data_IF_202126389130
#
_entry.id   IF_202126389130
#
_cell.length_a   1.000
_cell.length_b   1.000
_cell.length_c   1.000
_cell.angle_alpha   90.00
_cell.angle_beta   90.00
_cell.angle_gamma   90.00
#
_symmetry.space_group_name_H-M   'P 1'
#
loop_
_entity.id
_entity.type
_entity.pdbx_description
1 polymer ?
#
# COMPACT_ATOMS: atom_id res chain seq x y z
N UNK A 1 -20.04 8.40 43.34
CA UNK A 1 -19.12 9.00 41.88
C UNK A 1 -19.57 8.09 41.00
N UNK A 2 -20.16 8.22 40.04
CA UNK A 2 -20.16 7.48 38.65
C UNK A 2 -18.63 7.70 38.42
N UNK A 3 -18.30 6.19 37.67
CA UNK A 3 -17.30 5.50 37.64
C UNK A 3 -17.27 6.18 35.87
N UNK A 4 -16.00 7.47 35.80
CA UNK A 4 -16.18 8.12 34.51
C UNK A 4 -15.28 6.37 33.40
N UNK A 5 -16.15 6.56 32.56
CA UNK A 5 -15.44 5.45 31.44
C UNK A 5 -14.42 5.54 31.02
N UNK A 6 -13.46 5.94 30.71
CA UNK A 6 -12.13 5.97 29.69
C UNK A 6 -12.26 4.56 28.46
N UNK A 7 -11.80 5.93 27.18
CA UNK A 7 -11.90 4.74 25.27
C UNK A 7 -10.82 5.53 25.69
N UNK A 8 -9.53 4.15 24.86
CA UNK A 8 -8.31 4.62 24.57
C UNK A 8 -8.18 3.20 23.93
N UNK A 9 -6.71 3.52 23.06
CA UNK A 9 -6.14 2.52 22.31
C UNK A 9 -5.13 1.76 23.70
N UNK A 10 -4.83 0.85 23.86
CA UNK A 10 -4.01 -0.16 24.63
C UNK A 10 -2.99 -0.59 23.67
N UNK A 11 -3.04 -0.84 22.33
CA UNK A 11 -2.22 -1.36 21.47
C UNK A 11 -1.20 -0.30 21.19
N UNK A 12 -0.10 -0.39 20.67
CA UNK A 12 1.05 0.19 20.22
C UNK A 12 0.88 0.70 18.93
N UNK A 13 0.78 1.98 18.07
CA UNK A 13 0.37 2.46 17.17
C UNK A 13 1.36 2.10 15.94
N UNK A 14 2.10 1.11 16.52
CA UNK A 14 3.26 0.90 15.20
C UNK A 14 2.68 -0.36 14.84
N UNK A 15 2.29 -1.10 15.37
CA UNK A 15 1.56 -2.73 15.72
C UNK A 15 0.27 -2.72 14.83
N UNK A 16 -0.44 -1.58 14.08
CA UNK A 16 -1.86 -1.74 13.49
C UNK A 16 -1.59 -0.68 12.80
N UNK A 17 -2.60 -0.67 11.55
CA UNK A 17 -3.15 0.40 10.86
C UNK A 17 -4.26 1.24 11.27
N UNK A 18 -5.55 0.44 11.96
CA UNK A 18 -6.71 0.50 12.31
C UNK A 18 -7.07 -0.30 13.33
N UNK A 19 -7.76 0.33 14.53
CA UNK A 19 -8.05 -0.83 15.68
C UNK A 19 -9.05 -0.74 16.09
N UNK A 20 -10.28 -1.48 16.18
CA UNK A 20 -11.35 -0.92 16.89
C UNK A 20 -11.33 -1.31 18.21
N UNK A 21 -12.18 -0.13 18.58
CA UNK A 21 -12.45 -0.57 20.12
C UNK A 21 -13.72 -1.28 20.64
N UNK A 22 -13.30 -2.72 21.26
CA UNK A 22 -14.37 -3.73 21.30
C UNK A 22 -15.53 -3.26 22.17
N UNK A 23 -15.88 -1.68 22.59
CA UNK A 23 -17.02 -1.99 22.90
C UNK A 23 -17.93 -0.38 22.45
N UNK A 24 -19.26 -0.85 21.64
CA UNK A 24 -20.18 -0.08 20.77
C UNK A 24 -21.11 0.97 21.74
N UNK A 25 -21.50 0.34 22.74
CA UNK A 25 -21.60 1.06 23.57
C UNK A 25 -21.36 2.28 24.40
N UNK A 26 -21.51 3.70 23.83
CA UNK A 26 -20.23 4.43 24.16
C UNK A 26 -20.87 5.60 25.74
N UNK A 27 -21.08 5.91 26.78
CA UNK A 27 -21.46 6.72 27.20
C UNK A 27 -21.48 8.02 27.45
N UNK A 28 -21.79 9.36 27.31
CA UNK A 28 -21.51 10.31 27.75
C UNK A 28 -20.66 10.63 28.47
N UNK A 29 -20.08 11.80 29.04
CA UNK A 29 -19.06 12.45 29.63
C UNK A 29 -18.05 11.20 29.97
N UNK A 30 -17.72 9.86 29.28
CA UNK A 30 -16.47 9.35 28.51
C UNK A 30 -15.24 10.17 28.11
N UNK A 31 -14.23 9.52 28.79
CA UNK A 31 -12.88 9.94 28.68
C UNK A 31 -12.33 9.77 27.55
N UNK A 32 -12.40 10.30 26.56
CA UNK A 32 -11.85 9.84 25.20
C UNK A 32 -9.99 9.95 24.90
N UNK A 33 -8.76 9.30 25.14
CA UNK A 33 -8.02 9.32 25.12
C UNK A 33 -6.99 9.00 23.89
N UNK A 34 -7.27 9.83 23.15
CA UNK A 34 -6.01 9.73 21.50
C UNK A 34 -4.85 9.64 21.92
N UNK A 35 -3.69 8.91 21.67
CA UNK A 35 -1.94 9.22 21.78
C UNK A 35 -1.52 9.57 20.66
N UNK A 36 -0.52 10.12 20.56
CA UNK A 36 0.29 11.04 20.15
C UNK A 36 0.67 10.02 18.64
N UNK A 37 0.31 10.18 17.28
CA UNK A 37 0.88 9.50 16.33
C UNK A 37 -0.67 8.75 16.23
N UNK A 38 -1.90 8.91 16.65
CA UNK A 38 -3.25 8.23 16.51
C UNK A 38 -4.62 9.51 16.10
N UNK A 39 -5.35 8.67 15.24
CA UNK A 39 -6.61 9.54 15.52
C UNK A 39 -7.83 8.43 16.18
N UNK A 40 -8.98 9.18 16.36
CA UNK A 40 -10.21 7.91 16.92
C UNK A 40 -11.23 8.86 15.99
N UNK A 41 -11.86 8.04 14.71
CA UNK A 41 -12.87 8.40 14.29
C UNK A 41 -13.86 7.39 14.91
N UNK A 42 -15.52 7.80 15.05
CA UNK A 42 -16.50 7.65 15.29
C UNK A 42 -17.37 7.21 14.01
N UNK A 43 -17.41 5.76 14.10
CA UNK A 43 -18.66 5.30 13.21
C UNK A 43 -19.53 4.87 13.42
N UNK A 44 -20.80 5.18 12.73
CA UNK A 44 -22.34 4.75 12.63
C UNK A 44 -22.85 4.55 11.62
N UNK A 45 -23.71 3.24 11.59
CA UNK A 45 -24.39 2.80 10.03
C UNK A 45 -23.33 2.68 9.09
N UNK A 46 -22.34 2.20 9.41
CA UNK A 46 -21.04 2.59 8.19
C UNK A 46 -20.45 3.67 7.50
N UNK A 47 -21.04 4.88 8.29
CA UNK A 47 -20.32 6.29 7.81
C UNK A 47 -19.50 6.86 9.43
N UNK A 48 -18.44 6.98 8.64
CA UNK A 48 -17.19 8.18 9.47
C UNK A 48 -17.71 9.06 9.56
N UNK A 49 -17.92 9.62 10.90
CA UNK A 49 -18.17 10.79 11.22
C UNK A 49 -17.59 12.01 11.90
N UNK A 50 -17.45 12.08 13.57
CA UNK A 50 -16.58 12.76 13.90
C UNK A 50 -15.29 11.99 14.15
N UNK A 51 -14.34 12.83 13.99
CA UNK A 51 -12.68 12.46 14.10
C UNK A 51 -12.08 13.31 15.23
N UNK A 52 -11.18 12.59 16.07
CA UNK A 52 -10.52 13.39 17.12
C UNK A 52 -9.06 12.99 16.90
N UNK A 53 -8.39 13.82 17.13
CA UNK A 53 -6.72 13.85 17.38
C UNK A 53 -6.44 13.89 18.73
N UNK A 54 -4.98 13.48 18.64
CA UNK A 54 -4.39 13.82 20.10
C UNK A 54 -4.70 14.20 21.08
N UNK A 55 -5.13 13.64 22.01
CA UNK A 55 -5.36 14.61 23.58
C UNK A 55 -6.37 13.94 24.65
N UNK A 56 -6.52 14.13 25.21
CA UNK A 56 -8.27 13.82 25.83
C UNK A 56 -8.76 14.47 25.75
N UNK A 57 -10.39 13.83 25.49
CA UNK A 57 -11.83 14.18 25.22
C UNK A 57 -12.52 14.03 26.06
N UNK A 58 -13.15 15.07 26.71
CA UNK A 58 -14.55 14.40 27.13
C UNK A 58 -16.05 14.36 26.18
N UNK A 59 -16.56 12.88 26.18
CA UNK A 59 -17.59 13.29 25.06
C UNK A 59 -18.72 13.68 25.53
N UNK A 60 -19.08 14.64 24.80
CA UNK A 60 -20.07 15.67 24.71
C UNK A 60 -21.13 16.10 23.46
N UNK A 61 -22.54 16.26 23.73
CA UNK A 61 -23.02 16.46 22.10
C UNK A 61 -22.41 17.83 21.21
N UNK A 62 -22.19 18.63 22.09
CA UNK A 62 -21.19 19.78 21.41
C UNK A 62 -19.74 19.61 20.85
N UNK A 63 -19.27 18.56 20.87
CA UNK A 63 -17.96 17.52 20.25
C UNK A 63 -18.26 16.79 19.36
N UNK A 64 -19.35 15.72 19.39
CA UNK A 64 -19.89 15.16 18.58
C UNK A 64 -21.05 15.63 17.41
N UNK A 65 -20.75 16.46 16.37
CA UNK A 65 -22.04 16.87 16.37
C UNK A 65 -22.52 16.15 15.22
N UNK A 66 -21.89 15.51 14.47
CA UNK A 66 -22.62 14.28 13.29
C UNK A 66 -23.23 13.18 14.17
N UNK A 67 -22.50 12.60 15.29
CA UNK A 67 -23.28 11.61 15.67
C UNK A 67 -24.70 12.15 16.56
N UNK A 68 -24.64 12.95 16.87
CA UNK A 68 -25.67 13.70 17.18
C UNK A 68 -26.52 13.93 16.71
N UNK A 69 -26.69 14.47 15.30
CA UNK A 69 -27.66 14.59 14.19
C UNK A 69 -28.64 13.03 13.81
N UNK A 70 -27.72 12.05 13.92
CA UNK A 70 -28.25 10.91 13.44
C UNK A 70 -28.46 9.68 14.91
N UNK A 71 -28.25 10.58 15.82
CA UNK A 71 -29.27 9.64 16.84
C UNK A 71 -30.73 10.14 17.64
N UNK A 72 -30.94 11.68 16.88
CA UNK A 72 -31.78 12.31 16.82
C UNK A 72 -32.36 12.42 18.91
N UNK A 73 -31.02 12.31 19.65
CA UNK A 73 -31.72 12.28 20.85
C UNK A 73 -32.09 14.00 21.42
N UNK A 74 -33.38 13.68 22.16
CA UNK A 74 -33.49 14.43 22.71
C UNK A 74 -32.72 14.87 24.25
N UNK A 75 -32.74 15.90 24.54
CA UNK A 75 -31.39 16.52 25.07
C UNK A 75 -31.38 15.96 26.91
N UNK A 76 -30.73 15.47 27.09
CA UNK A 76 -30.27 14.78 28.33
C UNK A 76 -29.55 13.47 28.50
N UNK A 77 -28.10 13.50 27.95
CA UNK A 77 -27.23 12.60 28.43
C UNK A 77 -26.95 11.68 29.14
N UNK A 78 -28.12 10.73 29.68
CA UNK A 78 -27.60 9.89 30.63
C UNK A 78 -27.84 8.52 30.09
N UNK A 79 -28.27 8.12 28.80
CA UNK A 79 -28.89 7.25 28.06
C UNK A 79 -27.44 6.78 26.89
N UNK A 80 -26.60 5.83 27.23
CA UNK A 80 -25.22 5.66 26.06
C UNK A 80 -25.97 5.18 24.90
N UNK A 81 -25.19 5.64 23.64
CA UNK A 81 -25.31 5.67 22.56
C UNK A 81 -24.47 4.40 21.17
N UNK A 82 -25.58 4.37 20.39
CA UNK A 82 -24.39 3.22 20.15
C UNK A 82 -23.37 3.98 18.61
N UNK A 83 -22.33 3.55 18.67
CA UNK A 83 -21.21 4.54 17.73
C UNK A 83 -20.15 2.81 18.12
N UNK A 84 -19.31 3.27 16.81
CA UNK A 84 -18.29 2.21 16.83
C UNK A 84 -16.77 3.14 16.79
N UNK A 85 -15.86 2.92 17.60
CA UNK A 85 -14.74 4.33 17.40
C UNK A 85 -13.52 3.21 17.30
N UNK A 86 -12.78 4.00 15.61
CA UNK A 86 -11.57 3.04 15.36
C UNK A 86 -10.76 4.06 15.37
N UNK A 87 -9.18 3.49 16.61
CA UNK A 87 -8.36 4.18 16.55
C UNK A 87 -7.54 3.96 15.39
N UNK A 88 -7.04 4.91 14.45
CA UNK A 88 -6.17 4.67 13.10
C UNK A 88 -4.79 5.63 13.78
N UNK A 89 -3.86 4.59 13.31
CA UNK A 89 -2.29 5.12 13.64
C UNK A 89 -1.98 6.05 12.33
N UNK A 90 -1.52 7.06 12.64
CA UNK A 90 -1.38 8.21 11.88
C UNK A 90 0.78 7.98 12.05
N UNK A 91 1.26 7.59 12.42
CA UNK A 91 2.92 7.23 12.79
C UNK A 91 3.41 6.81 11.17
N UNK A 92 4.37 7.19 10.51
CA UNK A 92 5.01 6.41 9.85
C UNK A 92 5.38 5.53 10.16
N UNK A 93 4.80 4.45 9.46
CA UNK A 93 5.55 2.99 9.35
C UNK A 93 6.59 2.99 8.05
N UNK A 94 7.76 2.81 8.40
CA UNK A 94 8.95 2.20 7.44
C UNK A 94 9.54 1.05 7.48
N UNK A 95 10.34 0.65 6.39
CA UNK A 95 10.35 -0.69 6.00
C UNK A 95 9.62 -1.61 5.97
N UNK A 96 8.52 -1.30 5.49
CA UNK A 96 7.81 -2.22 4.99
C UNK A 96 7.37 -2.90 3.60
N UNK A 97 7.66 -4.51 3.92
CA UNK A 97 8.16 -4.98 2.68
C UNK A 97 7.15 -5.24 1.71
N UNK A 98 7.53 -5.34 0.82
CA UNK A 98 6.49 -5.39 -0.61
C UNK A 98 7.46 -6.59 -1.36
N UNK A 99 6.75 -7.54 -2.45
CA UNK A 99 7.17 -8.09 -3.50
C UNK A 99 5.91 -8.87 -4.13
N UNK A 100 6.69 -9.16 -5.26
CA UNK A 100 5.66 -10.18 -6.43
C UNK A 100 5.74 -11.27 -5.67
N UNK A 101 4.19 -11.65 -5.26
CA UNK A 101 3.84 -13.15 -4.73
C UNK A 101 4.40 -14.30 -5.37
N UNK A 102 4.11 -13.83 -6.75
CA UNK A 102 4.17 -14.91 -7.64
C UNK A 102 4.73 -14.04 -9.26
N UNK A 103 5.97 -14.71 -9.91
CA UNK A 103 6.46 -13.86 -11.34
C UNK A 103 5.09 -13.75 -12.17
N UNK A 104 5.51 -12.15 -12.52
CA UNK A 104 4.41 -11.49 -13.27
C UNK A 104 5.20 -11.77 -15.06
N UNK A 105 4.35 -12.69 -16.20
CA UNK A 105 4.90 -12.89 -17.21
C UNK A 105 4.63 -11.60 -17.98
N UNK A 106 5.68 -10.93 -18.31
CA UNK A 106 5.88 -9.83 -19.44
C UNK A 106 6.86 -9.88 -20.73
N UNK A 107 6.12 -9.13 -21.87
CA UNK A 107 7.17 -8.97 -23.28
C UNK A 107 8.62 -8.10 -23.03
N UNK A 108 9.19 -8.88 -23.28
CA UNK A 108 10.86 -8.18 -23.45
C UNK A 108 10.70 -8.32 -25.01
N UNK A 109 10.87 -6.90 -25.23
CA UNK A 109 10.82 -6.48 -26.83
C UNK A 109 12.15 -6.54 -27.45
N UNK A 110 13.48 -6.53 -26.97
CA UNK A 110 14.56 -6.57 -26.83
C UNK A 110 14.92 -8.32 -27.11
N UNK A 111 14.11 -9.01 -26.44
CA UNK A 111 14.96 -10.73 -26.78
C UNK A 111 13.66 -11.19 -28.10
N UNK A 112 12.23 -10.63 -27.63
CA UNK A 112 11.78 -11.34 -29.02
C UNK A 112 10.53 -12.54 -28.15
N UNK A 113 10.36 -12.81 -26.90
CA UNK A 113 9.63 -13.50 -26.27
C UNK A 113 9.76 -13.35 -24.35
N UNK A 114 8.08 -13.55 -24.15
CA UNK A 114 7.93 -13.78 -22.77
C UNK A 114 8.63 -13.87 -21.58
N UNK A 115 8.87 -12.88 -20.50
CA UNK A 115 10.05 -13.54 -19.33
C UNK A 115 8.96 -13.19 -18.05
N UNK A 116 9.95 -14.26 -16.88
CA UNK A 116 8.54 -14.15 -16.03
C UNK A 116 9.56 -13.01 -15.19
N UNK A 117 8.89 -12.01 -14.57
CA UNK A 117 9.47 -11.00 -13.68
C UNK A 117 9.45 -10.89 -12.43
N UNK A 118 10.40 -11.10 -11.55
CA UNK A 118 10.30 -10.87 -9.67
C UNK A 118 10.73 -9.79 -9.52
N UNK A 119 9.99 -8.56 -8.20
CA UNK A 119 10.77 -7.44 -7.68
C UNK A 119 10.51 -7.96 -6.19
N UNK A 120 11.54 -7.36 -5.23
CA UNK A 120 11.04 -6.56 -4.04
C UNK A 120 11.76 -5.55 -4.01
N UNK A 121 11.14 -4.94 -2.89
CA UNK A 121 11.78 -3.93 -2.24
C UNK A 121 10.78 -3.27 -0.56
N UNK A 122 11.45 -2.02 -0.50
CA UNK A 122 10.97 -1.57 1.07
C UNK A 122 10.19 -0.33 0.60
N UNK A 123 9.23 0.18 1.54
CA UNK A 123 8.36 1.35 1.31
C UNK A 123 8.41 1.92 2.68
N UNK A 124 7.78 3.12 2.55
CA UNK A 124 6.77 4.00 3.95
C UNK A 124 6.01 4.64 3.74
N UNK A 125 4.61 4.43 4.35
CA UNK A 125 3.64 5.05 4.61
C UNK A 125 3.33 5.42 5.57
N UNK A 126 2.18 6.53 5.80
CA UNK A 126 1.64 6.96 6.75
C UNK A 126 0.17 7.26 6.41
N UNK A 127 -1.38 7.23 7.20
CA UNK A 127 -2.30 7.50 7.26
C UNK A 127 -2.48 8.93 7.37
N UNK A 128 -2.80 10.08 6.66
CA UNK A 128 -3.02 11.08 6.35
C UNK A 128 -4.54 11.90 6.55
N UNK A 129 -5.48 11.05 6.80
CA UNK A 129 -6.89 10.77 6.28
C UNK A 129 -7.41 9.56 6.60
N UNK A 130 -7.34 9.68 8.19
CA UNK A 130 -8.06 8.57 8.89
C UNK A 130 -9.53 8.53 8.50
N UNK A 131 -10.20 9.25 8.06
CA UNK A 131 -11.95 9.48 7.94
C UNK A 131 -11.85 8.48 6.32
N UNK A 132 -10.78 8.84 5.66
CA UNK A 132 -10.88 8.55 4.14
C UNK A 132 -10.46 7.14 3.88
N UNK A 133 -9.35 6.72 4.64
CA UNK A 133 -8.92 5.53 5.08
C UNK A 133 -9.53 4.30 5.56
N UNK A 134 -10.69 4.69 6.28
CA UNK A 134 -12.00 3.90 7.26
C UNK A 134 -12.76 3.35 6.23
N UNK A 135 -13.15 4.79 5.42
CA UNK A 135 -14.17 4.25 4.15
C UNK A 135 -13.86 3.26 3.48
N UNK A 136 -12.66 4.10 2.34
CA UNK A 136 -12.39 3.30 1.43
C UNK A 136 -11.58 2.06 1.42
N UNK A 137 -10.69 1.61 2.85
CA UNK A 137 -10.14 0.81 2.52
C UNK A 137 -10.78 -0.46 4.10
N UNK A 138 -10.98 0.07 4.94
CA UNK A 138 -11.78 -0.98 6.06
C UNK A 138 -13.10 -0.86 5.74
N UNK A 139 -13.87 0.15 5.81
CA UNK A 139 -15.10 -0.15 5.25
C UNK A 139 -15.30 -1.11 4.08
N UNK A 140 -14.99 -0.43 3.20
CA UNK A 140 -15.23 -1.59 1.79
C UNK A 140 -15.28 -2.64 1.90
N UNK A 141 -14.04 -3.29 2.31
CA UNK A 141 -12.97 -4.50 2.24
C UNK A 141 -13.82 -5.30 3.58
N UNK A 142 -14.63 -4.78 4.45
CA UNK A 142 -14.94 -5.38 5.60
C UNK A 142 -13.18 -5.94 6.39
N UNK A 143 -12.18 -5.33 6.25
CA UNK A 143 -11.22 -5.49 6.59
C UNK A 143 -10.97 -5.05 8.21
N UNK A 144 -11.13 -6.14 9.45
CA UNK A 144 -10.88 -5.72 10.78
C UNK A 144 -9.04 -5.69 10.83
N UNK A 145 -8.55 -6.90 10.34
CA UNK A 145 -7.33 -7.63 10.57
C UNK A 145 -5.98 -6.63 9.74
N UNK A 146 -5.29 -6.16 10.19
CA UNK A 146 -4.23 -5.64 9.78
C UNK A 146 -3.34 -6.32 8.63
N UNK A 147 -3.44 -8.08 8.63
CA UNK A 147 -2.52 -8.80 7.37
C UNK A 147 -3.34 -8.53 5.97
N UNK A 148 -4.84 -8.53 6.33
CA UNK A 148 -5.62 -8.37 5.47
C UNK A 148 -5.50 -7.14 4.67
N UNK A 149 -5.68 -5.73 5.60
CA UNK A 149 -4.83 -4.44 4.98
C UNK A 149 -3.71 -4.24 4.25
N UNK A 150 -2.60 -4.74 5.11
CA UNK A 150 -1.34 -5.42 4.71
C UNK A 150 -1.48 -5.94 2.99
N UNK A 151 -2.09 -7.15 3.06
CA UNK A 151 -1.84 -7.66 2.01
C UNK A 151 -3.01 -7.04 0.96
N UNK A 152 -3.63 -6.58 0.71
CA UNK A 152 -4.55 -5.29 0.19
C UNK A 152 -3.45 -4.44 -0.83
N UNK A 153 -3.10 -3.29 0.64
CA UNK A 153 -2.03 -2.71 -0.25
C UNK A 153 -0.70 -3.12 -1.04
N UNK A 154 -0.27 -4.40 -0.30
CA UNK A 154 1.00 -4.62 -1.76
C UNK A 154 0.02 -4.82 -2.67
N UNK A 155 -0.92 -5.73 -3.14
CA UNK A 155 -1.74 -6.06 -4.41
C UNK A 155 -2.06 -4.91 -5.17
N UNK A 156 -1.89 -3.87 -4.66
CA UNK A 156 -2.01 -2.33 -5.05
C UNK A 156 -0.60 -2.11 -5.76
N UNK A 157 -0.13 -2.31 -4.88
CA UNK A 157 1.86 -1.89 -5.10
C UNK A 157 2.41 -2.98 -6.34
N UNK A 158 2.02 -4.13 -6.07
CA UNK A 158 2.21 -5.30 -7.25
C UNK A 158 1.95 -4.89 -8.32
N UNK A 159 0.83 -4.26 -8.71
CA UNK A 159 -0.23 -3.57 -9.71
C UNK A 159 0.60 -2.61 -10.76
N UNK A 160 0.93 -1.73 -9.68
CA UNK A 160 1.40 -0.58 -10.51
C UNK A 160 2.91 -1.07 -11.08
N UNK A 161 3.61 -1.52 -10.21
CA UNK A 161 5.14 -1.91 -10.32
C UNK A 161 4.63 -2.75 -11.35
N UNK A 162 3.90 -3.80 -11.70
CA UNK A 162 4.08 -5.22 -13.31
C UNK A 162 3.67 -3.95 -14.06
N UNK A 163 2.63 -2.46 -14.02
CA UNK A 163 2.59 -1.95 -15.11
C UNK A 163 3.86 -1.00 -15.64
N UNK A 164 4.63 -1.09 -14.61
CA UNK A 164 5.69 0.14 -14.66
C UNK A 164 6.87 -0.74 -15.47
N UNK A 165 6.72 -2.04 -15.28
CA UNK A 165 7.87 -3.22 -16.55
C UNK A 165 7.26 -3.65 -17.70
N UNK A 166 6.17 -3.72 -17.08
CA UNK A 166 5.19 -4.08 -18.67
C UNK A 166 5.88 -2.61 -19.41
N UNK A 167 5.62 -1.65 -19.35
CA UNK A 167 5.92 -0.43 -19.92
C UNK A 167 7.33 -0.28 -20.62
N UNK A 168 8.31 -0.59 -19.84
CA UNK A 168 9.80 -0.58 -20.01
C UNK A 168 10.19 -1.78 -21.00
N UNK A 169 9.63 -2.79 -20.91
CA UNK A 169 9.86 -3.79 -21.66
C UNK A 169 9.61 -3.49 -23.00
N UNK A 170 8.47 -3.13 -22.59
CA UNK A 170 7.65 -2.77 -24.23
C UNK A 170 8.52 -1.61 -25.28
N UNK A 171 9.02 -0.34 -24.15
CA UNK A 171 9.82 0.30 -24.68
C UNK A 171 10.92 -0.31 -25.48
N UNK A 172 11.28 -1.64 -24.77
CA UNK A 172 12.69 -2.11 -25.57
C UNK A 172 13.86 -2.13 -24.46
N UNK A 173 13.40 -1.89 -23.07
CA UNK A 173 14.53 -2.17 -22.12
C UNK A 173 14.99 -3.41 -22.14
N UNK A 174 16.26 -3.86 -22.34
CA UNK A 174 15.81 -5.03 -21.47
C UNK A 174 16.36 -5.56 -20.30
N UNK A 175 15.26 -6.73 -20.25
CA UNK A 175 15.35 -6.89 -19.08
C UNK A 175 16.80 -7.66 -18.30
N UNK A 176 17.35 -7.68 -18.54
CA UNK A 176 19.07 -8.35 -17.91
C UNK A 176 19.39 -6.95 -17.55
N UNK A 177 18.95 -5.43 -18.20
CA UNK A 177 20.11 -4.09 -17.71
C UNK A 177 18.53 -3.24 -16.90
N UNK A 178 17.82 -3.86 -17.02
CA UNK A 178 16.67 -2.85 -15.87
C UNK A 178 17.30 -2.46 -14.50
N UNK A 179 18.55 -3.07 -14.05
CA UNK A 179 18.69 -3.32 -12.32
C UNK A 179 19.60 -2.09 -12.55
N UNK A 180 20.24 -1.68 -13.66
CA UNK A 180 21.13 -0.71 -13.88
C UNK A 180 20.33 0.60 -13.59
N UNK A 181 19.19 0.64 -13.67
CA UNK A 181 18.26 1.91 -13.29
C UNK A 181 16.96 1.44 -12.33
N UNK A 182 17.54 1.04 -10.96
CA UNK A 182 16.74 0.75 -9.63
C UNK A 182 16.07 2.42 -9.26
N UNK A 183 16.78 2.81 -8.71
CA UNK A 183 16.22 4.62 -8.67
C UNK A 183 15.15 4.97 -9.70
N UNK A 184 15.62 5.12 -10.71
CA UNK A 184 14.54 6.17 -11.67
C UNK A 184 13.31 5.53 -11.80
N UNK A 185 13.27 3.82 -11.73
CA UNK A 185 12.26 2.90 -11.64
C UNK A 185 11.63 3.35 -10.21
N UNK A 186 12.34 3.63 -8.90
CA UNK A 186 12.03 3.17 -7.55
C UNK A 186 11.29 5.07 -7.73
N UNK A 187 11.76 6.09 -8.37
CA UNK A 187 10.52 6.86 -8.36
C UNK A 187 10.11 7.26 -9.01
N UNK A 188 9.73 6.63 -10.41
CA UNK A 188 8.66 6.33 -11.37
C UNK A 188 7.26 5.75 -10.76
N UNK A 189 7.60 4.64 -10.32
CA UNK A 189 7.21 3.61 -9.31
C UNK A 189 6.66 4.26 -8.38
N UNK A 190 7.18 5.46 -7.84
CA UNK A 190 6.71 5.80 -6.55
C UNK A 190 5.27 7.35 -7.11
N UNK A 191 5.20 7.80 -7.28
CA UNK A 191 5.22 8.31 -8.16
C UNK A 191 3.61 7.82 -8.56
N UNK A 192 3.70 6.70 -9.40
CA UNK A 192 1.87 6.15 -10.09
C UNK A 192 1.36 5.57 -8.76
N UNK A 193 2.48 5.39 -7.51
CA UNK A 193 1.89 4.59 -6.15
C UNK A 193 1.29 5.53 -4.98
N UNK A 194 1.91 6.92 -5.42
CA UNK A 194 1.51 8.31 -4.57
C UNK A 194 -0.01 8.51 -4.87
N UNK A 195 -0.64 8.80 -6.17
CA UNK A 195 -1.57 9.35 -6.89
C UNK A 195 -2.84 8.22 -6.60
N UNK A 196 -2.10 6.86 -6.21
CA UNK A 196 -3.28 5.73 -6.13
C UNK A 196 -4.07 6.34 -4.71
N UNK A 197 -3.03 5.66 -3.90
CA UNK A 197 -2.81 5.86 -2.52
C UNK A 197 -3.26 7.16 -1.60
N UNK A 198 -3.17 8.36 -2.07
CA UNK A 198 -3.75 9.92 -1.49
C UNK A 198 -4.90 9.48 -1.79
N UNK A 199 -5.95 8.60 -2.66
CA UNK A 199 -7.33 8.79 -2.80
C UNK A 199 -7.60 7.94 -1.63
N UNK A 200 -7.09 7.15 -0.92
CA UNK A 200 -7.34 6.13 0.20
C UNK A 200 -7.08 7.16 1.38
N UNK A 201 -6.46 8.30 1.53
CA UNK A 201 -5.96 8.99 2.78
C UNK A 201 -4.63 8.26 3.20
N UNK A 202 -4.28 7.91 2.35
CA UNK A 202 -2.66 7.53 2.33
C UNK A 202 -1.48 8.07 1.60
N UNK A 203 -0.60 8.41 2.63
CA UNK A 203 1.09 9.56 2.39
C UNK A 203 1.99 7.96 1.82
N UNK A 204 2.06 8.05 0.60
CA UNK A 204 3.29 7.43 0.58
C UNK A 204 4.88 7.75 1.18
N UNK A 205 5.56 7.75 1.24
CA UNK A 205 6.70 8.49 2.30
C UNK A 205 7.92 8.10 1.23
N UNK A 206 7.82 6.43 1.37
CA UNK A 206 9.22 6.32 0.40
C UNK A 206 8.74 5.28 0.19
N UNK A 207 9.35 4.71 -1.37
CA UNK A 207 8.99 3.43 -2.18
C UNK A 207 10.18 2.88 -2.82
N UNK A 208 10.95 2.21 -2.71
CA UNK A 208 11.90 1.68 -2.95
C UNK A 208 11.91 0.10 -3.64
N UNK A 209 12.45 -0.12 -4.67
CA UNK A 209 12.61 -1.08 -5.46
C UNK A 209 14.07 -1.48 -5.40
N UNK A 210 14.74 -2.86 -4.70
CA UNK A 210 15.69 -3.69 -4.09
C UNK A 210 16.13 -4.31 -5.02
N UNK A 211 15.20 -5.17 -6.02
CA UNK A 211 15.99 -5.86 -6.65
C UNK A 211 15.01 -6.55 -7.69
N UNK A 212 15.21 -6.59 -9.35
CA UNK A 212 14.23 -7.30 -10.44
C UNK A 212 14.79 -7.78 -10.87
N UNK A 213 14.26 -9.88 -10.61
CA UNK A 213 14.89 -10.65 -11.19
C UNK A 213 14.06 -11.54 -12.12
N UNK A 214 14.82 -12.20 -12.83
CA UNK A 214 13.84 -13.48 -13.54
C UNK A 214 14.17 -14.74 -12.79
N UNK A 215 13.52 -15.87 -12.59
CA UNK A 215 13.78 -17.05 -12.33
C UNK A 215 14.77 -18.13 -12.53
N UNK A 216 15.94 -18.49 -11.75
CA UNK A 216 17.19 -19.01 -12.15
C UNK A 216 16.87 -19.92 -13.68
N UNK A 217 15.90 -21.04 -13.54
CA UNK A 217 15.86 -21.36 -14.86
C UNK A 217 15.39 -20.95 -16.16
N UNK A 218 14.63 -19.63 -16.05
CA UNK A 218 14.50 -19.09 -17.35
C UNK A 218 15.64 -18.34 -17.41
N UNK A 219 16.33 -17.45 -16.36
CA UNK A 219 17.40 -17.11 -17.02
C UNK A 219 18.41 -17.73 -17.92
N UNK A 220 18.76 -18.83 -17.55
CA UNK A 220 19.55 -19.96 -18.19
C UNK A 220 19.21 -19.83 -19.12
N UNK A 221 17.86 -20.16 -19.91
CA UNK A 221 17.17 -20.66 -21.22
C UNK A 221 17.67 -19.32 -22.16
N UNK A 222 17.37 -17.75 -21.49
CA UNK A 222 17.68 -16.86 -21.77
C UNK A 222 19.50 -16.70 -22.72
N UNK A 223 20.24 -16.88 -21.31
CA UNK A 223 21.44 -17.10 -22.00
C UNK A 223 21.93 -18.02 -22.94
N UNK A 224 21.38 -19.20 -22.51
CA UNK A 224 21.76 -19.76 -23.89
C UNK A 224 20.80 -19.48 -25.27
N UNK A 225 20.03 -19.09 -25.38
CA UNK A 225 19.61 -18.19 -26.36
C UNK A 225 20.41 -17.28 -27.20
N UNK A 226 20.52 -16.37 -26.37
CA UNK A 226 21.53 -14.79 -26.84
C UNK A 226 23.17 -15.71 -27.04
N UNK A 227 23.52 -16.50 -26.22
CA UNK A 227 24.92 -17.22 -26.62
C UNK A 227 24.26 -17.84 -28.24
N UNK A 228 23.83 -18.47 -29.04
CA UNK A 228 23.86 -19.30 -29.48
C UNK A 228 22.78 -18.08 -30.90
N UNK A 229 22.34 -17.10 -30.33
CA UNK A 229 21.85 -16.00 -31.46
C UNK A 229 23.37 -15.31 -32.06
N UNK A 230 24.33 -15.25 -31.05
CA UNK A 230 25.57 -14.19 -30.49
C UNK A 230 26.58 -15.43 -31.78
N UNK A 231 26.71 -16.29 -32.05
CA UNK A 231 26.89 -17.29 -32.11
C UNK A 231 26.48 -17.02 -33.97
N UNK A 232 25.43 -17.27 -34.16
CA UNK A 232 25.45 -17.29 -35.27
C UNK A 232 25.51 -16.00 -36.06
N UNK A 233 25.40 -14.93 -35.50
CA UNK A 233 25.60 -13.55 -36.15
C UNK A 233 27.38 -13.05 -36.61
N UNK A 234 27.86 -14.62 -36.13
CA UNK A 234 29.22 -13.98 -35.89
C UNK A 234 29.90 -14.76 -37.14
N UNK A 235 29.42 -16.13 -37.14
CA UNK A 235 29.45 -16.95 -38.37
C UNK A 235 28.67 -15.94 -39.79
N UNK A 236 27.53 -15.57 -39.29
CA UNK A 236 27.22 -14.87 -40.98
C UNK A 236 27.76 -13.78 -40.82
N UNK A 237 28.54 -12.96 -40.61
CA UNK A 237 29.11 -11.95 -40.47
C UNK A 237 30.86 -12.62 -41.52
N UNK A 238 31.60 -13.64 -40.81
CA UNK A 238 32.56 -14.41 -41.17
C UNK A 238 32.52 -14.85 -43.04
N UNK A 239 31.29 -15.43 -43.06
CA UNK A 239 30.59 -15.76 -43.89
C UNK A 239 30.93 -14.71 -45.47
N UNK A 240 30.29 -13.48 -44.91
CA UNK A 240 30.36 -12.36 -45.51
C UNK A 240 31.21 -11.60 -45.91
N UNK A 241 32.32 -11.55 -44.66
CA UNK A 241 33.58 -11.35 -45.02
C UNK A 241 34.54 -11.94 -45.83
N UNK A 242 34.20 -13.22 -45.75
CA UNK A 242 34.83 -14.12 -46.70
C UNK A 242 34.53 -13.95 -48.14
N UNK A 243 33.17 -13.27 -48.21
CA UNK A 243 32.65 -13.41 -49.40
C UNK A 243 33.33 -11.95 -50.80
N UNK A 244 33.12 -10.99 -49.60
CA UNK A 244 33.72 -10.04 -50.28
C UNK A 244 35.58 -9.68 -50.37
N UNK A 245 35.61 -10.73 -49.96
CA UNK A 245 37.55 -10.68 -49.66
C UNK A 245 37.93 -11.71 -51.08
N UNK A 246 36.63 -12.73 -52.00
CA UNK A 246 36.90 -13.22 -53.30
C UNK A 246 36.55 -12.77 -54.42
N UNK A 247 36.09 -11.65 -54.43
CA UNK A 247 35.89 -10.60 -55.25
C UNK A 247 36.60 -9.72 -55.52
#
# INVERSE_FOLDING_TARGET
MALVDVIKCETDSDSYFAWKYPNEEIKWASQLIVGEGQEAVFVKGGEALDVFGPGTHTLTTGNLPLINKLINLPTGGDTPFPAEIWFVATTVKRDLKWGTSNPIPLMDKSIGFPVSVRAYGKWGVRIKDARSFLVQIVGSQNFADDEKIHRYLIGEVNQKVGDLFGEKLRDGVPILEINADLNELSEEASTNIKDEFNKYGIEVVNFNIENINIPDDELKKIQEVMFKTFEAKELSNVELGESYAAL
#
